data_IF_944794975323
#
_entry.id   IF_944794975323
#
_cell.length_a   1.000
_cell.length_b   1.000
_cell.length_c   1.000
_cell.angle_alpha   90.00
_cell.angle_beta   90.00
_cell.angle_gamma   90.00
#
_symmetry.space_group_name_H-M   'P 1'
#
loop_
_entity.id
_entity.type
_entity.pdbx_description
1 polymer ?
#
# COMPACT_ATOMS: atom_id res chain seq x y z
N UNK A 1 -64.12 31.79 38.93
CA UNK A 1 -63.91 32.23 39.96
C UNK A 1 -62.64 31.58 41.10
N UNK A 2 -61.88 31.98 41.00
CA UNK A 2 -61.07 32.68 42.06
C UNK A 2 -60.36 31.77 42.46
N UNK A 3 -59.00 32.35 42.33
CA UNK A 3 -58.07 32.96 43.61
C UNK A 3 -57.75 32.26 44.81
N UNK A 4 -56.32 32.15 45.06
CA UNK A 4 -55.11 32.56 44.76
C UNK A 4 -54.01 31.98 45.58
N UNK A 5 -53.18 32.31 45.24
CA UNK A 5 -51.82 32.52 46.67
C UNK A 5 -51.44 31.31 47.84
N UNK A 6 -50.19 30.87 47.13
CA UNK A 6 -49.10 31.32 48.09
C UNK A 6 -48.51 30.90 49.02
N UNK A 7 -47.23 29.33 49.07
CA UNK A 7 -46.04 29.83 50.23
C UNK A 7 -45.33 29.03 49.27
N UNK A 8 -44.00 28.93 49.61
CA UNK A 8 -43.15 29.73 50.00
C UNK A 8 -41.64 28.74 49.94
N UNK A 9 -41.15 29.15 48.67
CA UNK A 9 -39.38 29.06 49.05
C UNK A 9 -38.18 28.60 50.35
N UNK A 10 -38.31 27.11 49.80
CA UNK A 10 -37.21 26.43 50.61
C UNK A 10 -36.26 25.50 49.46
N UNK A 11 -35.62 26.46 48.86
CA UNK A 11 -34.49 25.89 47.76
C UNK A 11 -32.91 26.39 49.28
N UNK A 12 -33.04 25.22 49.62
CA UNK A 12 -31.77 24.82 50.72
C UNK A 12 -30.44 25.25 50.00
N UNK A 13 -30.22 26.61 50.05
CA UNK A 13 -28.99 26.70 49.35
C UNK A 13 -27.80 25.91 50.20
N UNK A 14 -27.74 25.28 50.25
CA UNK A 14 -26.45 24.16 50.66
C UNK A 14 -25.47 25.38 50.55
N UNK A 15 -25.14 25.22 52.08
CA UNK A 15 -23.90 26.26 52.58
C UNK A 15 -22.46 25.77 51.39
N UNK A 16 -21.98 26.95 51.58
CA UNK A 16 -20.48 26.72 50.46
C UNK A 16 -19.90 25.56 50.53
N UNK A 17 -19.50 24.98 52.40
CA UNK A 17 -19.19 24.50 53.12
C UNK A 17 -19.39 22.64 52.52
N UNK A 18 -20.51 22.32 52.52
CA UNK A 18 -21.31 21.18 52.29
C UNK A 18 -21.14 21.25 50.96
N UNK A 19 -21.07 21.78 49.74
CA UNK A 19 -21.05 21.63 48.75
C UNK A 19 -19.46 21.47 48.45
N UNK A 20 -18.45 21.63 48.63
CA UNK A 20 -16.68 21.77 49.07
C UNK A 20 -17.36 19.96 49.70
N UNK A 21 -17.68 19.78 50.70
CA UNK A 21 -17.22 18.32 50.87
C UNK A 21 -18.28 17.45 50.17
N UNK A 22 -19.29 17.69 49.38
CA UNK A 22 -20.27 16.92 48.27
C UNK A 22 -19.11 16.92 47.29
N UNK A 23 -18.52 17.47 46.72
CA UNK A 23 -17.60 18.13 46.01
C UNK A 23 -16.44 16.62 45.92
N UNK A 24 -15.97 16.92 46.78
CA UNK A 24 -14.95 15.98 47.83
C UNK A 24 -14.95 14.36 47.97
N UNK A 25 -16.43 14.33 47.79
CA UNK A 25 -16.91 12.85 48.19
C UNK A 25 -17.12 12.45 46.55
N UNK A 26 -17.33 13.23 45.33
CA UNK A 26 -17.58 12.98 44.41
C UNK A 26 -16.23 12.71 43.48
N UNK A 27 -15.30 13.51 43.69
CA UNK A 27 -14.04 12.87 43.57
C UNK A 27 -13.56 11.87 44.00
N UNK A 28 -13.91 11.31 45.26
CA UNK A 28 -13.11 10.49 45.88
C UNK A 28 -14.28 8.62 45.14
N UNK A 29 -15.34 9.42 45.09
CA UNK A 29 -15.98 7.64 44.08
C UNK A 29 -15.95 7.90 42.89
N UNK A 30 -15.10 9.03 42.15
CA UNK A 30 -14.97 8.81 40.84
C UNK A 30 -13.43 8.51 41.05
N UNK A 31 -12.60 8.56 42.00
CA UNK A 31 -11.40 7.91 42.10
C UNK A 31 -11.60 6.41 42.11
N UNK A 32 -12.26 6.05 43.42
CA UNK A 32 -12.61 4.66 43.43
C UNK A 32 -13.28 3.93 42.17
N UNK A 33 -14.64 4.64 41.40
CA UNK A 33 -14.63 4.35 39.92
C UNK A 33 -13.33 3.41 39.36
N UNK A 34 -12.43 4.56 38.96
CA UNK A 34 -11.37 4.88 38.23
C UNK A 34 -10.56 3.64 38.65
N UNK A 35 -10.30 3.49 39.89
CA UNK A 35 -9.95 2.11 40.18
C UNK A 35 -10.01 1.03 39.60
N UNK A 36 -11.00 0.43 40.11
CA UNK A 36 -12.29 -0.43 40.05
C UNK A 36 -12.63 -0.94 38.23
N UNK A 37 -12.41 0.26 37.58
CA UNK A 37 -12.26 -0.02 36.01
C UNK A 37 -10.92 -0.26 35.56
N UNK A 38 -9.61 0.47 36.21
CA UNK A 38 -8.62 0.12 35.76
C UNK A 38 -8.25 -1.47 36.27
N UNK A 39 -8.87 -2.20 37.44
CA UNK A 39 -8.69 -3.21 38.04
C UNK A 39 -8.97 -4.62 36.86
N UNK A 40 -10.15 -3.81 36.50
CA UNK A 40 -10.95 -5.18 35.39
C UNK A 40 -10.24 -5.43 34.04
N UNK A 41 -10.22 -3.92 33.91
CA UNK A 41 -9.24 -4.25 32.48
C UNK A 41 -7.81 -4.53 32.13
N UNK A 42 -7.24 -4.81 33.73
CA UNK A 42 -5.83 -5.71 33.85
C UNK A 42 -6.31 -7.23 34.21
N UNK A 43 -7.45 -7.74 34.41
CA UNK A 43 -7.85 -9.16 34.10
C UNK A 43 -7.46 -9.96 33.29
N UNK A 44 -7.71 -8.84 32.16
CA UNK A 44 -7.36 -9.83 30.61
C UNK A 44 -6.46 -8.87 29.95
N UNK A 45 -4.97 -9.22 29.58
CA UNK A 45 -3.99 -8.79 28.85
C UNK A 45 -4.52 -8.75 27.69
N UNK A 46 -4.02 -8.07 26.45
CA UNK A 46 -4.43 -7.67 25.67
C UNK A 46 -3.92 -8.92 24.45
N UNK A 47 -2.48 -9.23 24.84
CA UNK A 47 -2.28 -11.03 24.40
C UNK A 47 -2.89 -11.96 24.81
N UNK A 48 -3.70 -12.36 26.13
CA UNK A 48 -4.44 -13.31 26.24
C UNK A 48 -5.86 -12.87 25.47
N UNK A 49 -6.19 -11.91 24.85
CA UNK A 49 -7.74 -11.28 23.98
C UNK A 49 -6.96 -11.65 22.66
N UNK A 50 -5.48 -11.62 21.67
CA UNK A 50 -5.34 -11.79 20.65
C UNK A 50 -5.18 -13.44 20.40
N UNK A 51 -4.77 -14.19 21.45
CA UNK A 51 -4.61 -15.68 21.77
C UNK A 51 -5.86 -15.98 21.29
N UNK A 52 -7.09 -15.92 22.57
CA UNK A 52 -8.37 -16.11 22.22
C UNK A 52 -9.10 -15.68 20.49
N UNK A 53 -8.69 -14.49 19.98
CA UNK A 53 -9.21 -14.02 18.77
C UNK A 53 -8.49 -15.17 18.16
N UNK A 54 -7.25 -15.35 17.87
CA UNK A 54 -6.66 -16.46 17.09
C UNK A 54 -6.99 -17.43 17.02
N UNK A 55 -7.50 -18.21 18.46
CA UNK A 55 -8.13 -19.82 18.93
C UNK A 55 -9.06 -19.57 18.12
N UNK A 56 -10.54 -18.62 18.27
CA UNK A 56 -11.31 -18.49 18.04
C UNK A 56 -11.33 -18.51 16.43
N UNK A 57 -10.69 -18.03 15.33
CA UNK A 57 -10.54 -18.02 13.95
C UNK A 57 -10.00 -19.24 14.35
N UNK A 58 -8.54 -20.06 14.02
CA UNK A 58 -8.52 -21.41 13.95
C UNK A 58 -9.61 -22.67 13.98
N UNK A 59 -10.34 -22.18 15.44
CA UNK A 59 -11.92 -23.20 15.34
C UNK A 59 -12.75 -23.04 14.66
N UNK A 60 -13.19 -21.66 14.09
CA UNK A 60 -14.28 -20.97 12.93
C UNK A 60 -13.72 -21.49 11.62
N UNK A 61 -12.48 -21.57 11.19
CA UNK A 61 -11.82 -22.11 9.94
C UNK A 61 -11.80 -24.02 10.20
N UNK A 62 -11.58 -24.69 11.17
CA UNK A 62 -11.57 -25.90 11.03
C UNK A 62 -12.85 -26.51 11.58
N UNK A 63 -13.95 -25.61 11.72
CA UNK A 63 -15.40 -26.33 12.09
C UNK A 63 -15.95 -25.77 10.29
N UNK A 64 -15.63 -24.67 10.04
CA UNK A 64 -15.78 -24.73 8.04
C UNK A 64 -15.39 -25.84 7.11
N UNK A 65 -13.89 -26.34 7.60
CA UNK A 65 -13.80 -27.49 7.43
C UNK A 65 -14.33 -28.88 7.50
N UNK A 66 -14.42 -29.45 8.53
CA UNK A 66 -15.58 -30.51 8.87
C UNK A 66 -16.79 -30.40 8.81
N UNK A 67 -17.60 -29.16 8.72
CA UNK A 67 -18.60 -29.14 8.08
C UNK A 67 -18.89 -29.31 6.57
N UNK A 68 -18.15 -28.74 5.19
CA UNK A 68 -17.82 -28.66 4.31
C UNK A 68 -17.47 -30.29 4.12
N UNK A 69 -16.84 -30.63 4.76
CA UNK A 69 -16.27 -32.27 4.70
C UNK A 69 -17.38 -33.21 4.87
N UNK A 70 -18.43 -32.91 6.02
CA UNK A 70 -19.97 -33.83 6.20
C UNK A 70 -20.86 -33.29 5.20
N UNK A 71 -20.70 -31.85 4.88
CA UNK A 71 -21.36 -31.73 3.79
C UNK A 71 -21.79 -32.87 2.48
N UNK A 72 -19.97 -32.95 2.07
CA UNK A 72 -19.64 -33.67 0.86
C UNK A 72 -19.98 -35.31 0.82
N UNK A 73 -19.12 -35.50 2.19
CA UNK A 73 -19.63 -37.14 2.21
C UNK A 73 -21.49 -37.03 2.41
N UNK A 74 -21.80 -36.60 3.27
CA UNK A 74 -23.23 -37.05 2.94
C UNK A 74 -23.92 -37.08 1.60
N UNK A 75 -23.75 -35.92 0.73
CA UNK A 75 -24.06 -35.90 -0.40
C UNK A 75 -23.71 -37.19 -1.19
N UNK A 76 -22.45 -37.43 -1.08
CA UNK A 76 -22.09 -38.80 -1.65
C UNK A 76 -22.69 -39.83 -1.37
N UNK A 77 -22.91 -40.08 -0.39
CA UNK A 77 -23.98 -41.34 0.16
C UNK A 77 -25.31 -41.25 -0.24
N UNK A 78 -26.10 -39.81 -0.57
CA UNK A 78 -27.43 -39.94 -1.20
C UNK A 78 -27.43 -40.42 -2.46
N UNK A 79 -26.32 -39.96 -3.15
CA UNK A 79 -25.74 -40.34 -4.30
C UNK A 79 -25.67 -41.87 -4.58
N UNK A 80 -25.07 -42.12 -3.88
CA UNK A 80 -25.21 -43.67 -3.84
C UNK A 80 -26.26 -44.22 -4.05
N UNK A 81 -26.74 -43.87 -2.69
CA UNK A 81 -28.61 -44.69 -2.11
C UNK A 81 -29.12 -44.39 -3.46
N UNK A 82 -29.29 -43.54 -4.19
CA UNK A 82 -30.35 -43.17 -5.53
C UNK A 82 -29.70 -43.91 -6.85
N UNK A 83 -28.55 -43.44 -6.66
CA UNK A 83 -28.00 -44.58 -7.55
C UNK A 83 -28.35 -46.12 -7.67
N UNK A 84 -28.37 -46.56 -6.72
CA UNK A 84 -28.82 -47.88 -6.29
C UNK A 84 -30.37 -48.28 -6.72
N UNK A 85 -31.15 -47.21 -6.41
CA UNK A 85 -32.29 -47.20 -7.04
C UNK A 85 -32.60 -47.25 -7.90
N UNK A 86 -31.89 -46.40 -8.37
CA UNK A 86 -31.84 -45.61 -10.25
C UNK A 86 -31.49 -46.87 -10.64
N UNK A 87 -30.88 -47.61 -10.21
CA UNK A 87 -29.60 -48.85 -11.34
C UNK A 87 -31.04 -50.05 -11.12
N UNK A 88 -31.93 -50.33 -10.18
CA UNK A 88 -32.62 -51.30 -9.90
C UNK A 88 -34.20 -50.92 -11.17
N UNK A 89 -34.80 -49.31 -10.65
CA UNK A 89 -35.39 -48.94 -11.48
C UNK A 89 -35.01 -49.17 -13.64
N UNK A 90 -33.64 -49.12 -13.63
CA UNK A 90 -33.50 -48.99 -14.82
C UNK A 90 -33.30 -50.47 -15.51
N UNK A 91 -32.75 -51.15 -14.06
CA UNK A 91 -31.71 -52.64 -14.94
C UNK A 91 -32.76 -53.97 -14.34
N UNK A 92 -33.41 -54.10 -13.71
CA UNK A 92 -34.38 -54.84 -13.00
C UNK A 92 -35.75 -54.44 -13.27
N UNK A 93 -36.19 -56.01 -13.81
CA UNK A 93 -37.40 -56.35 -14.19
C UNK A 93 -38.42 -56.42 -13.45
N UNK A 94 -37.77 -57.21 -12.21
CA UNK A 94 -39.27 -57.05 -11.24
C UNK A 94 -39.65 -56.29 -10.37
N UNK A 95 -38.84 -54.99 -10.70
CA UNK A 95 -39.64 -54.07 -9.78
C UNK A 95 -41.33 -53.63 -10.85
N UNK A 96 -41.93 -53.26 -10.16
CA UNK A 96 -43.30 -52.76 -10.09
C UNK A 96 -42.96 -51.43 -10.67
N UNK A 97 -42.40 -50.95 -11.50
CA UNK A 97 -42.68 -49.84 -12.12
C UNK A 97 -43.33 -49.91 -13.51
N UNK A 98 -44.14 -48.91 -14.06
CA UNK A 98 -44.83 -49.06 -15.30
C UNK A 98 -44.05 -48.53 -16.48
N UNK A 99 -44.01 -49.23 -17.19
CA UNK A 99 -43.01 -48.88 -18.37
C UNK A 99 -43.13 -47.88 -19.31
N UNK A 100 -43.85 -46.71 -19.04
CA UNK A 100 -44.04 -45.40 -19.44
C UNK A 100 -43.00 -44.38 -18.34
N UNK A 101 -42.98 -44.84 -17.28
CA UNK A 101 -42.73 -43.75 -16.11
C UNK A 101 -40.45 -44.47 -16.26
N UNK A 102 -40.74 -45.71 -16.42
CA UNK A 102 -38.83 -46.43 -16.58
C UNK A 102 -38.26 -45.69 -17.83
N UNK A 103 -39.32 -45.16 -18.92
CA UNK A 103 -38.78 -44.79 -20.07
C UNK A 103 -38.63 -43.26 -19.90
N UNK A 104 -39.34 -42.49 -18.89
CA UNK A 104 -39.37 -40.78 -18.95
C UNK A 104 -37.88 -40.83 -17.85
N UNK A 105 -38.00 -42.07 -17.00
CA UNK A 105 -36.54 -41.82 -16.09
C UNK A 105 -35.07 -42.19 -17.37
N UNK A 106 -35.20 -43.34 -17.97
CA UNK A 106 -33.97 -43.06 -19.17
C UNK A 106 -33.94 -41.72 -19.61
N UNK A 107 -35.00 -40.94 -20.26
CA UNK A 107 -34.74 -39.52 -20.48
C UNK A 107 -34.21 -38.93 -19.98
N UNK A 108 -34.50 -38.97 -18.70
CA UNK A 108 -33.88 -37.23 -17.90
C UNK A 108 -32.43 -38.09 -17.83
N UNK A 109 -31.93 -39.33 -17.61
CA UNK A 109 -30.81 -40.14 -17.22
C UNK A 109 -30.11 -39.04 -18.77
N UNK A 110 -30.63 -39.55 -19.90
CA UNK A 110 -29.60 -39.48 -20.73
C UNK A 110 -29.59 -37.68 -20.87
N UNK A 111 -30.46 -36.74 -20.99
CA UNK A 111 -30.21 -35.28 -20.83
C UNK A 111 -29.58 -35.26 -19.32
N UNK A 112 -29.31 -35.98 -18.51
CA UNK A 112 -28.42 -35.87 -17.22
C UNK A 112 -26.99 -35.78 -17.64
N UNK A 113 -26.84 -36.87 -18.78
CA UNK A 113 -25.64 -36.93 -19.34
C UNK A 113 -25.40 -36.31 -20.26
N UNK A 114 -25.70 -35.82 -21.03
CA UNK A 114 -25.68 -34.75 -21.67
C UNK A 114 -25.47 -33.46 -21.16
N UNK A 115 -25.92 -32.44 -20.34
CA UNK A 115 -25.92 -31.49 -19.46
C UNK A 115 -24.34 -31.80 -18.76
N UNK A 116 -23.90 -32.88 -18.30
CA UNK A 116 -22.99 -33.36 -17.24
C UNK A 116 -21.79 -33.18 -18.18
N UNK A 117 -21.58 -33.74 -19.64
CA UNK A 117 -20.57 -33.54 -20.85
C UNK A 117 -20.65 -32.09 -20.80
N UNK A 118 -21.59 -31.08 -20.97
CA UNK A 118 -21.20 -29.89 -21.37
C UNK A 118 -20.91 -29.15 -20.35
N UNK A 119 -21.09 -29.03 -18.88
CA UNK A 119 -20.59 -28.58 -17.70
C UNK A 119 -19.10 -29.18 -17.45
N UNK A 120 -18.46 -30.12 -17.63
CA UNK A 120 -17.38 -30.72 -18.27
C UNK A 120 -16.95 -30.06 -19.07
N UNK A 121 -16.96 -29.75 -20.27
CA UNK A 121 -16.27 -29.15 -21.32
C UNK A 121 -16.14 -27.50 -20.80
N UNK A 122 -17.35 -26.72 -20.55
CA UNK A 122 -16.62 -26.05 -19.73
C UNK A 122 -16.43 -25.54 -18.50
N UNK A 123 -16.30 -26.73 -17.85
CA UNK A 123 -15.42 -26.50 -16.56
C UNK A 123 -13.85 -26.18 -17.11
N UNK A 124 -13.55 -27.41 -18.16
CA UNK A 124 -12.20 -27.66 -18.62
C UNK A 124 -11.94 -26.04 -19.47
N UNK A 125 -12.67 -25.51 -20.27
CA UNK A 125 -12.16 -24.46 -20.88
C UNK A 125 -12.16 -23.30 -19.22
N UNK A 126 -13.03 -23.09 -18.85
CA UNK A 126 -12.55 -22.26 -17.97
C UNK A 126 -11.26 -22.46 -16.88
N UNK A 127 -11.01 -23.44 -16.65
CA UNK A 127 -9.44 -24.42 -16.23
C UNK A 127 -8.06 -23.66 -16.95
N UNK A 128 -8.44 -23.91 -18.46
CA UNK A 128 -7.65 -23.40 -19.94
C UNK A 128 -7.58 -22.00 -19.42
N UNK A 129 -8.60 -21.13 -19.33
CA UNK A 129 -8.51 -19.86 -19.31
C UNK A 129 -7.89 -19.03 -17.85
N UNK A 130 -8.02 -19.96 -16.99
CA UNK A 130 -7.75 -19.88 -16.08
C UNK A 130 -5.92 -19.45 -15.76
N UNK A 131 -5.30 -20.84 -16.27
CA UNK A 131 -3.98 -21.33 -16.44
C UNK A 131 -3.83 -20.44 -17.63
N UNK A 132 -4.28 -19.42 -18.52
CA UNK A 132 -3.39 -19.18 -19.12
C UNK A 132 -3.90 -17.34 -18.77
N UNK A 133 -4.65 -17.10 -17.97
CA UNK A 133 -4.66 -15.85 -16.70
C UNK A 133 -3.63 -15.54 -16.03
N UNK A 134 -3.20 -16.86 -15.23
CA UNK A 134 -2.22 -17.31 -14.41
C UNK A 134 -0.76 -16.96 -15.23
N UNK A 135 -0.32 -17.24 -16.35
CA UNK A 135 0.94 -17.60 -16.98
C UNK A 135 0.67 -15.80 -17.20
N UNK A 136 -0.19 -15.25 -17.93
CA UNK A 136 -0.20 -13.84 -18.34
C UNK A 136 -0.17 -12.91 -17.39
N UNK A 137 -0.42 -13.21 -15.77
CA UNK A 137 -0.22 -12.76 -14.82
C UNK A 137 1.20 -12.76 -14.26
N UNK A 138 2.01 -13.93 -14.66
CA UNK A 138 3.48 -14.11 -14.02
C UNK A 138 4.42 -13.40 -15.04
N UNK A 139 3.92 -13.30 -16.66
CA UNK A 139 4.59 -12.53 -17.55
C UNK A 139 4.70 -10.75 -16.97
N UNK A 140 3.72 -10.23 -16.67
CA UNK A 140 3.25 -8.71 -16.17
C UNK A 140 4.30 -8.28 -14.97
N UNK A 141 4.50 -9.05 -14.10
CA UNK A 141 4.91 -9.45 -12.85
C UNK A 141 6.72 -9.10 -13.12
N UNK A 142 7.09 -10.03 -14.45
CA UNK A 142 8.25 -10.25 -14.47
C UNK A 142 8.55 -8.67 -15.36
N UNK A 143 7.62 -8.48 -15.95
CA UNK A 143 8.14 -7.47 -17.04
C UNK A 143 7.73 -6.16 -16.23
N UNK A 144 7.33 -5.47 -14.99
CA UNK A 144 7.24 -4.47 -14.41
C UNK A 144 8.02 -4.68 -13.08
N UNK A 145 8.93 -5.52 -12.95
CA UNK A 145 10.39 -6.07 -12.38
C UNK A 145 11.70 -5.59 -12.92
N UNK A 146 11.35 -6.06 -14.25
CA UNK A 146 12.45 -5.58 -15.02
C UNK A 146 12.36 -4.04 -15.99
N UNK A 147 10.94 -3.49 -15.84
CA UNK A 147 10.98 -2.06 -16.07
C UNK A 147 11.44 -1.10 -15.06
N UNK A 148 10.81 -1.79 -14.10
CA UNK A 148 11.67 -1.10 -12.28
C UNK A 148 13.16 -0.85 -12.20
N UNK A 149 13.95 -2.12 -13.02
CA UNK A 149 15.11 -2.32 -12.87
C UNK A 149 15.62 -1.42 -13.74
N UNK A 150 15.34 -1.52 -14.79
CA UNK A 150 15.71 -0.35 -16.01
C UNK A 150 15.54 1.06 -16.04
N UNK A 151 14.48 1.36 -15.34
CA UNK A 151 14.32 3.06 -14.51
C UNK A 151 15.10 3.34 -13.64
N UNK A 152 15.39 2.13 -12.66
CA UNK A 152 16.71 2.76 -11.28
C UNK A 152 18.04 2.85 -11.83
N UNK A 153 18.11 1.91 -13.26
CA UNK A 153 19.74 1.97 -13.45
C UNK A 153 19.92 3.55 -14.76
N UNK A 154 18.66 3.76 -15.48
CA UNK A 154 18.77 5.16 -16.34
C UNK A 154 18.46 5.87 -15.29
N UNK A 155 18.16 6.17 -13.85
CA UNK A 155 17.86 7.36 -12.93
C UNK A 155 19.62 7.08 -12.56
N UNK A 156 19.87 6.35 -12.30
CA UNK A 156 21.21 6.28 -11.51
C UNK A 156 22.44 6.73 -12.85
N UNK A 157 22.65 6.54 -13.96
CA UNK A 157 23.17 6.88 -14.93
C UNK A 157 23.13 8.16 -15.28
N UNK A 158 21.73 9.04 -15.25
CA UNK A 158 21.74 10.41 -15.51
C UNK A 158 22.21 11.43 -14.32
N UNK A 159 21.99 10.46 -12.61
CA UNK A 159 22.58 11.29 -11.81
C UNK A 159 24.10 11.20 -12.35
N UNK A 160 25.06 10.23 -12.35
CA UNK A 160 26.23 10.20 -12.81
C UNK A 160 26.42 11.17 -14.08
N UNK A 161 25.85 11.09 -15.08
CA UNK A 161 26.04 12.05 -16.29
C UNK A 161 26.02 13.52 -15.69
N UNK A 162 24.75 14.10 -15.09
CA UNK A 162 24.71 14.99 -14.19
C UNK A 162 25.66 15.40 -13.57
N UNK A 163 26.32 14.96 -12.37
CA UNK A 163 27.55 14.89 -11.16
C UNK A 163 28.74 15.05 -12.46
N UNK A 164 29.19 14.58 -13.07
CA UNK A 164 30.07 14.78 -14.15
C UNK A 164 30.35 15.80 -14.84
N UNK A 165 29.54 15.94 -15.23
CA UNK A 165 28.72 17.31 -16.35
C UNK A 165 29.43 18.57 -15.66
N UNK A 166 28.70 18.40 -14.44
CA UNK A 166 28.56 19.85 -13.83
C UNK A 166 30.31 19.91 -12.83
N UNK A 167 30.77 18.70 -12.65
CA UNK A 167 32.45 18.53 -12.23
C UNK A 167 33.21 19.01 -13.28
N UNK A 168 32.88 18.19 -14.38
CA UNK A 168 33.88 18.75 -15.42
C UNK A 168 33.76 20.40 -15.95
N UNK A 169 32.49 20.85 -15.98
CA UNK A 169 32.38 22.22 -15.97
C UNK A 169 32.90 23.49 -15.32
N UNK A 170 32.67 23.06 -14.28
CA UNK A 170 33.31 23.63 -12.69
C UNK A 170 34.80 23.67 -12.64
N UNK A 171 35.61 22.42 -13.01
CA UNK A 171 36.91 22.74 -13.08
C UNK A 171 37.36 23.38 -14.61
N UNK A 172 36.56 23.54 -15.47
CA UNK A 172 36.62 24.38 -16.73
C UNK A 172 36.63 25.83 -16.64
N UNK A 173 35.86 26.34 -15.81
CA UNK A 173 35.86 27.47 -15.32
C UNK A 173 37.06 27.65 -13.79
N UNK A 174 37.28 26.73 -13.13
CA UNK A 174 38.01 27.37 -12.21
C UNK A 174 39.11 27.50 -12.80
N UNK A 175 40.05 26.67 -14.12
CA UNK A 175 41.12 26.72 -15.21
C UNK A 175 40.70 28.60 -16.41
N UNK A 176 39.82 28.64 -16.24
CA UNK A 176 39.61 29.69 -17.25
C UNK A 176 39.36 31.02 -16.34
N UNK A 177 39.23 31.06 -14.57
CA UNK A 177 39.32 32.10 -13.55
C UNK A 177 41.39 31.77 -13.70
N UNK A 178 41.82 30.86 -13.48
CA UNK A 178 43.48 30.87 -13.34
C UNK A 178 43.83 31.82 -14.21
N UNK A 179 43.75 31.21 -15.82
CA UNK A 179 44.52 31.70 -16.99
C UNK A 179 44.30 33.17 -17.30
N UNK A 180 42.79 33.94 -16.47
CA UNK A 180 42.61 35.31 -16.78
C UNK A 180 42.74 35.48 -15.38
N UNK A 181 43.63 34.98 -14.44
CA UNK A 181 44.51 35.86 -13.26
C UNK A 181 45.62 36.12 -13.72
N UNK A 182 46.50 35.04 -14.68
CA UNK A 182 48.10 34.78 -14.77
C UNK A 182 48.41 36.17 -16.09
N UNK A 183 47.37 36.04 -16.92
CA UNK A 183 46.92 37.21 -17.51
C UNK A 183 46.78 38.67 -17.42
N UNK A 184 46.05 39.56 -16.50
CA UNK A 184 46.09 40.15 -15.42
C UNK A 184 47.29 40.30 -15.05
N UNK A 185 47.99 39.62 -14.22
CA UNK A 185 49.22 39.79 -13.72
C UNK A 185 50.31 40.33 -15.21
N UNK A 186 50.89 39.29 -15.80
CA UNK A 186 51.62 39.80 -16.59
C UNK A 186 51.05 41.05 -17.54
N UNK A 187 49.90 41.29 -17.98
CA UNK A 187 49.76 42.78 -18.21
C UNK A 187 49.83 43.85 -17.35
N UNK A 188 49.96 43.48 -15.87
CA UNK A 188 50.05 44.93 -15.13
C UNK A 188 51.97 44.59 -14.72
N UNK A 189 52.27 43.60 -15.10
CA UNK A 189 54.10 43.83 -15.42
C UNK A 189 54.76 44.23 -16.14
N UNK A 190 54.06 44.06 -17.90
CA UNK A 190 53.73 44.87 -18.86
C UNK A 190 54.25 46.25 -18.51
N UNK A 191 53.08 46.68 -18.19
CA UNK A 191 52.66 47.63 -17.76
C UNK A 191 53.98 48.56 -17.38
N UNK A 192 54.09 47.60 -16.11
CA UNK A 192 54.91 48.42 -14.88
C UNK A 192 56.43 48.57 -15.90
N UNK A 193 56.75 47.72 -16.41
CA UNK A 193 58.27 47.89 -16.84
C UNK A 193 58.13 48.59 -18.69
N UNK A 194 57.08 49.00 -19.06
CA UNK A 194 56.81 50.02 -19.60
C UNK A 194 57.21 51.52 -18.99
N UNK A 195 56.22 51.44 -17.99
CA UNK A 195 56.12 52.62 -17.36
C UNK A 195 57.68 53.21 -16.70
N UNK A 196 57.89 52.43 -16.18
CA UNK A 196 59.44 52.21 -15.45
C UNK A 196 60.72 52.30 -16.29
N UNK A 197 60.47 52.10 -17.60
CA UNK A 197 61.70 51.87 -18.28
C UNK A 197 62.24 53.16 -19.02
N UNK A 198 61.19 54.36 -18.26
CA UNK A 198 61.61 56.25 -18.83
C UNK A 198 61.51 56.69 -20.15
N UNK A 199 60.97 55.83 -21.25
CA UNK A 199 60.70 55.53 -22.68
C UNK A 199 59.37 56.29 -22.91
N UNK A 200 59.46 57.43 -23.38
CA UNK A 200 58.58 58.44 -23.67
C UNK A 200 57.04 57.55 -24.52
N UNK A 201 56.82 57.04 -23.83
CA UNK A 201 55.55 55.84 -24.62
C UNK A 201 54.65 56.15 -25.21
N UNK A 202 54.61 57.24 -24.69
CA UNK A 202 53.41 58.19 -24.98
C UNK A 202 53.67 59.14 -26.79
N UNK A 203 54.42 59.08 -26.94
CA UNK A 203 55.01 59.67 -28.22
C UNK A 203 55.44 58.57 -29.02
N UNK A 204 55.79 57.17 -28.98
CA UNK A 204 55.68 55.80 -29.46
C UNK A 204 54.67 55.31 -30.04
N UNK A 205 53.75 55.69 -31.04
CA UNK A 205 52.36 55.19 -31.36
C UNK A 205 52.31 53.54 -31.36
N UNK A 206 53.27 52.71 -31.72
CA UNK A 206 53.19 51.49 -31.13
C UNK A 206 53.23 51.10 -30.10
N UNK A 207 53.75 51.70 -29.08
CA UNK A 207 54.18 51.67 -27.34
C UNK A 207 52.54 52.05 -26.86
N UNK A 208 52.29 53.45 -27.37
CA UNK A 208 50.74 53.84 -26.83
C UNK A 208 49.62 52.56 -27.36
N UNK A 209 49.71 52.48 -28.44
CA UNK A 209 48.09 50.80 -28.55
C UNK A 209 48.37 49.38 -28.05
N UNK A 210 50.20 48.99 -27.56
CA UNK A 210 50.62 48.49 -26.90
C UNK A 210 49.87 48.09 -25.44
N UNK A 211 50.39 49.60 -25.00
CA UNK A 211 49.14 50.07 -23.52
C UNK A 211 47.77 50.07 -23.53
N UNK A 212 47.16 50.55 -24.36
CA UNK A 212 45.80 50.78 -24.50
C UNK A 212 45.25 49.38 -24.83
N UNK A 213 45.49 48.33 -25.95
CA UNK A 213 45.41 47.05 -25.55
C UNK A 213 45.36 46.53 -24.78
N UNK A 214 46.60 46.28 -23.69
CA UNK A 214 46.82 45.69 -22.44
C UNK A 214 46.03 46.51 -21.51
N UNK A 215 45.85 47.82 -21.09
CA UNK A 215 44.21 48.68 -20.16
C UNK A 215 43.02 48.46 -20.49
N UNK A 216 42.49 48.01 -21.79
CA UNK A 216 40.89 48.04 -22.60
C UNK A 216 40.33 46.72 -22.28
N UNK A 217 41.23 45.49 -21.82
CA UNK A 217 41.02 44.07 -21.40
C UNK A 217 40.50 44.34 -20.13
N UNK A 218 39.49 44.79 -19.42
CA UNK A 218 38.37 45.14 -18.07
C UNK A 218 37.56 44.27 -18.98
N UNK A 219 36.92 42.90 -18.24
CA UNK A 219 35.52 42.36 -18.42
C UNK A 219 35.45 42.45 -16.90
#
# INVERSE_FOLDING_TARGET
MMEGMTDGNQSEKMTTKELARYKDHLTDLKSIQQAAVASLQQTVTEEEKGNMEAKILDLQQELLKQTSFKSAQSLALQRLQMGGHLLQVLFDDDVPVPPQERERIKGLVAQQRELAAEILAHHKHCNELRSHQEKLQTERRELTQINRSLMTELKTEQQKSNKTENEDLKKMLEEMEETQGYLSIVQNVLQGLIIGSGLNWAQDPKLLELMLSLGSTKL
#
